data_IF_016766626659
#
_entry.id   IF_016766626659
#
_cell.length_a   1.000
_cell.length_b   1.000
_cell.length_c   1.000
_cell.angle_alpha   90.00
_cell.angle_beta   90.00
_cell.angle_gamma   90.00
#
_symmetry.space_group_name_H-M   'P 1'
#
loop_
_entity.id
_entity.type
_entity.pdbx_description
1 polymer ?
#
# COMPACT_ATOMS: atom_id res chain seq x y z
N UNK A 1 11.14 3.07 -7.75
CA UNK A 1 9.74 2.50 -7.18
C UNK A 1 9.09 1.68 -7.62
N UNK A 2 8.72 0.65 -6.80
CA UNK A 2 7.93 -0.35 -7.08
C UNK A 2 6.44 -0.27 -6.32
N UNK A 3 5.51 -0.39 -7.54
CA UNK A 3 4.07 -0.08 -7.34
C UNK A 3 3.63 -1.41 -6.41
N UNK A 4 3.01 -1.42 -5.69
CA UNK A 4 2.62 -2.70 -5.04
C UNK A 4 0.70 -2.41 -5.13
N UNK A 5 -0.17 -1.97 -4.47
CA UNK A 5 -1.52 -1.46 -4.68
C UNK A 5 -1.93 0.01 -4.42
N UNK A 6 -2.78 0.11 -5.12
CA UNK A 6 -3.45 1.81 -5.00
C UNK A 6 -2.35 2.90 -5.19
N UNK A 7 -2.46 3.74 -4.23
CA UNK A 7 -0.95 4.63 -3.69
C UNK A 7 0.24 4.05 -3.22
N UNK A 8 0.24 2.95 -2.80
CA UNK A 8 1.24 2.36 -2.10
C UNK A 8 2.29 1.54 -3.10
N UNK A 9 3.61 2.26 -2.80
CA UNK A 9 4.82 1.62 -3.56
C UNK A 9 6.11 1.39 -2.84
N UNK A 10 6.52 0.53 -2.72
CA UNK A 10 7.96 0.49 -2.15
C UNK A 10 9.54 0.63 -3.18
N UNK A 11 10.15 1.80 -2.33
CA UNK A 11 11.12 2.15 -2.88
C UNK A 11 12.89 1.70 -2.44
N UNK A 12 13.74 0.53 -3.49
CA UNK A 12 14.63 0.34 -2.57
C UNK A 12 16.24 0.75 -2.86
N UNK A 13 15.78 1.91 -3.50
CA UNK A 13 16.89 2.90 -3.79
C UNK A 13 17.69 3.74 -2.14
N UNK A 14 17.95 2.72 -1.52
CA UNK A 14 18.28 3.17 -0.58
C UNK A 14 19.31 2.05 0.63
N UNK A 15 19.49 1.87 2.30
CA UNK A 15 20.18 1.13 2.13
C UNK A 15 18.98 0.00 2.83
N UNK A 16 17.55 0.44 2.91
CA UNK A 16 16.12 -0.29 3.49
C UNK A 16 15.36 -0.17 1.92
N UNK A 17 14.44 -0.94 2.22
CA UNK A 17 12.85 -1.23 1.52
C UNK A 17 12.53 0.21 1.88
N UNK A 18 11.92 1.13 1.57
CA UNK A 18 10.93 2.10 2.08
C UNK A 18 9.38 2.48 1.24
N UNK A 19 8.49 1.95 2.65
CA UNK A 19 7.36 1.85 2.12
C UNK A 19 6.84 3.35 1.77
N UNK A 20 6.42 3.66 0.50
CA UNK A 20 5.74 5.33 0.11
C UNK A 20 4.19 5.27 -0.06
N UNK A 21 3.79 6.25 0.63
CA UNK A 21 2.60 7.00 0.00
C UNK A 21 2.63 7.97 -1.07
N UNK A 22 2.23 7.56 -2.15
CA UNK A 22 1.82 8.44 -3.41
C UNK A 22 0.90 9.63 -3.09
N UNK A 23 0.53 10.55 -3.12
CA UNK A 23 -0.41 11.67 -2.39
C UNK A 23 -0.08 12.81 -3.29
N UNK A 24 -1.12 13.56 -3.71
CA UNK A 24 -0.78 14.77 -4.47
C UNK A 24 -0.48 15.90 -3.35
N UNK A 25 0.60 16.72 -3.46
CA UNK A 25 0.89 17.89 -2.66
C UNK A 25 1.46 19.29 -3.84
N UNK A 26 1.16 20.01 -3.25
CA UNK A 26 1.80 21.36 -4.12
C UNK A 26 2.92 21.92 -3.47
N UNK A 27 3.91 22.08 -4.48
CA UNK A 27 4.66 22.35 -4.60
C UNK A 27 5.14 23.52 -5.53
N UNK A 28 5.56 25.09 -4.89
CA UNK A 28 5.56 26.52 -5.12
C UNK A 28 4.43 26.80 -6.56
N UNK A 29 3.21 26.17 -5.56
CA UNK A 29 2.07 26.72 -6.23
C UNK A 29 1.32 25.85 -7.68
N UNK A 30 2.21 24.59 -8.06
CA UNK A 30 1.82 23.68 -8.98
C UNK A 30 1.61 22.39 -8.29
N UNK A 31 0.55 21.75 -8.60
CA UNK A 31 0.29 20.46 -8.18
C UNK A 31 1.02 19.47 -8.61
N UNK A 32 1.79 18.64 -7.66
CA UNK A 32 2.82 17.47 -7.91
C UNK A 32 2.56 16.30 -7.35
N UNK A 33 2.75 15.29 -7.54
CA UNK A 33 2.97 14.02 -7.02
C UNK A 33 3.89 13.89 -6.21
N UNK A 34 3.79 13.42 -4.89
CA UNK A 34 5.02 13.80 -4.01
C UNK A 34 4.27 11.94 -3.44
N UNK A 35 5.85 11.59 -2.41
CA UNK A 35 5.62 10.27 -2.37
C UNK A 35 6.49 10.52 -0.41
N UNK A 36 5.38 10.32 -0.02
CA UNK A 36 5.31 10.52 1.61
C UNK A 36 5.98 8.67 2.27
N UNK A 37 6.96 8.94 3.05
CA UNK A 37 7.37 7.80 3.98
C UNK A 37 6.87 7.19 4.77
N UNK A 38 6.06 5.94 4.53
CA UNK A 38 5.17 5.44 5.76
C UNK A 38 5.92 4.01 6.77
N UNK A 39 7.35 3.76 5.82
CA UNK A 39 8.12 2.95 7.04
C UNK A 39 9.32 2.54 6.64
N UNK A 40 10.57 2.28 7.08
CA UNK A 40 11.47 0.91 6.42
C UNK A 40 11.80 0.36 6.78
N UNK A 41 12.45 -1.15 5.75
CA UNK A 41 12.20 -1.90 6.14
C UNK A 41 13.29 -2.60 5.75
N UNK A 42 13.86 -4.06 6.43
CA UNK A 42 15.14 -4.59 6.09
C UNK A 42 14.85 -5.26 4.72
N UNK A 43 14.10 -5.82 4.31
CA UNK A 43 13.33 -6.66 3.36
C UNK A 43 12.52 -6.55 2.43
N UNK A 44 12.44 -6.46 1.25
CA UNK A 44 10.72 -6.54 0.72
C UNK A 44 9.80 -6.76 0.98
N UNK A 45 9.59 -8.12 1.37
CA UNK A 45 8.65 -9.28 1.72
C UNK A 45 8.15 -8.78 3.17
N UNK A 46 8.97 -7.98 3.97
CA UNK A 46 8.61 -6.87 4.97
C UNK A 46 7.91 -5.51 4.75
N UNK A 47 8.59 -5.19 4.09
CA UNK A 47 7.52 -3.62 3.08
C UNK A 47 6.45 -4.49 2.45
N UNK A 48 5.89 -5.01 1.68
CA UNK A 48 5.14 -5.33 1.39
C UNK A 48 3.83 -5.81 2.28
N UNK A 49 4.42 -6.93 3.17
CA UNK A 49 3.46 -6.80 4.27
C UNK A 49 2.97 -5.93 4.93
N UNK A 50 3.49 -4.78 5.27
CA UNK A 50 3.83 -3.44 5.76
C UNK A 50 2.59 -3.15 4.94
N UNK A 51 2.55 -2.99 3.42
CA UNK A 51 1.75 -2.09 2.48
C UNK A 51 0.45 -2.80 2.46
N UNK A 52 0.17 -3.89 2.85
CA UNK A 52 -0.96 -4.62 2.72
C UNK A 52 -1.62 -4.39 4.34
N UNK A 53 -0.95 -4.03 5.62
CA UNK A 53 -1.79 -3.82 6.78
C UNK A 53 -1.92 -2.39 6.67
N UNK A 54 -1.37 -1.27 5.58
CA UNK A 54 -1.86 0.11 5.33
C UNK A 54 -2.92 0.23 4.62
N UNK A 55 -2.73 -0.14 3.72
CA UNK A 55 -3.84 -0.99 2.78
C UNK A 55 -5.41 -1.20 3.15
N UNK A 56 -5.60 -2.19 4.29
CA UNK A 56 -6.41 -2.68 4.99
C UNK A 56 -7.35 -1.33 5.92
N UNK A 57 -5.99 -0.55 6.73
CA UNK A 57 -6.18 0.09 7.57
C UNK A 57 -7.26 1.72 6.88
N UNK A 58 -6.35 1.81 6.05
CA UNK A 58 -7.40 2.88 4.42
C UNK A 58 -8.41 2.28 4.13
N UNK A 59 -8.65 1.22 3.91
CA UNK A 59 -9.98 1.04 3.44
C UNK A 59 -11.14 1.07 4.66
N UNK A 60 -10.83 0.41 6.03
CA UNK A 60 -11.91 0.58 7.17
C UNK A 60 -11.84 2.15 7.37
N UNK A 61 -10.70 3.19 7.03
CA UNK A 61 -10.82 4.27 7.78
C UNK A 61 -11.79 5.33 6.66
N UNK A 62 -12.40 4.61 5.65
CA UNK A 62 -13.12 5.42 4.92
C UNK A 62 -14.55 5.40 5.15
N UNK A 63 -14.81 5.12 5.92
CA UNK A 63 -16.39 5.14 6.70
C UNK A 63 -16.63 5.27 8.03
N UNK A 64 -17.46 4.99 9.17
CA UNK A 64 -17.53 3.49 9.97
C UNK A 64 -18.15 2.67 9.02
N UNK A 65 -17.99 1.25 9.25
CA UNK A 65 -18.87 0.40 9.56
C UNK A 65 -19.15 -0.45 10.97
N UNK A 66 -20.48 -1.53 10.81
CA UNK A 66 -20.61 -2.16 11.18
C UNK A 66 -19.68 -3.40 11.51
N UNK A 67 -19.23 -4.51 12.37
CA UNK A 67 -17.99 -5.60 12.36
C UNK A 67 -17.97 -6.38 11.19
N UNK A 68 -19.39 -6.57 10.88
CA UNK A 68 -19.88 -7.77 9.65
C UNK A 68 -19.40 -6.86 8.33
N UNK A 69 -19.83 -5.44 8.26
CA UNK A 69 -19.23 -5.08 6.85
C UNK A 69 -17.43 -4.61 7.23
N UNK A 70 -16.89 -4.19 7.90
CA UNK A 70 -16.00 -4.20 8.33
C UNK A 70 -14.71 -5.79 7.84
N UNK A 71 -15.38 -6.96 8.23
CA UNK A 71 -15.13 -7.98 7.90
C UNK A 71 -14.61 -8.48 6.01
N UNK A 72 -15.93 -7.72 5.50
CA UNK A 72 -16.12 -8.00 3.85
C UNK A 72 -15.24 -7.94 3.22
N UNK A 73 -15.08 -6.24 4.05
CA UNK A 73 -14.07 -5.31 3.38
C UNK A 73 -12.92 -5.76 3.53
N UNK A 74 -12.56 -6.40 4.68
CA UNK A 74 -11.36 -7.03 4.43
C UNK A 74 -11.09 -8.14 4.02
N UNK A 75 -11.66 -9.47 3.74
CA UNK A 75 -11.63 -10.34 3.21
C UNK A 75 -11.92 -9.98 1.01
N UNK A 76 -12.77 -9.19 1.25
CA UNK A 76 -12.16 -8.34 -0.25
C UNK A 76 -10.93 -7.56 -0.56
N UNK A 77 -10.14 -7.60 0.37
CA UNK A 77 -8.86 -6.97 0.49
C UNK A 77 -7.74 -8.14 0.59
N UNK A 78 -8.44 -8.54 1.09
CA UNK A 78 -7.13 -10.20 1.05
C UNK A 78 -7.17 -11.09 -0.40
N UNK A 79 -8.30 -10.98 -1.26
CA UNK A 79 -8.99 -11.46 -2.64
C UNK A 79 -7.43 -10.46 -3.32
N UNK A 80 -7.66 -9.56 -3.38
CA UNK A 80 -7.31 -8.38 -4.08
C UNK A 80 -5.37 -8.49 -3.93
N UNK A 81 -5.05 -8.30 -2.25
CA UNK A 81 -3.81 -8.51 -2.46
C UNK A 81 -3.18 -10.07 -2.61
N UNK A 82 -4.02 -11.05 -2.59
CA UNK A 82 -3.58 -12.17 -3.23
C UNK A 82 -3.41 -12.58 -4.96
N UNK A 83 -4.25 -12.14 -5.20
CA UNK A 83 -4.14 -11.45 -6.76
C UNK A 83 -3.31 -11.03 -7.30
N UNK A 84 -2.62 -9.90 -6.47
CA UNK A 84 -1.26 -9.10 -6.69
C UNK A 84 -0.13 -9.60 -7.18
N UNK A 85 -0.20 -10.12 -5.66
CA UNK A 85 0.70 -11.71 -5.16
C UNK A 85 1.28 -12.26 -6.76
N UNK A 86 -0.34 -13.23 -6.80
CA UNK A 86 0.06 -14.07 -7.73
C UNK A 86 0.62 -13.62 -9.72
N UNK A 87 -0.15 -12.37 -9.91
CA UNK A 87 0.50 -11.59 -10.87
C UNK A 87 2.10 -11.58 -10.59
N UNK A 88 2.60 -11.21 -9.38
CA UNK A 88 3.47 -10.63 -9.36
C UNK A 88 4.66 -12.18 -9.50
N UNK A 89 4.44 -13.33 -9.27
CA UNK A 89 4.91 -14.25 -9.33
C UNK A 89 4.77 -15.12 -10.66
N UNK A 90 3.82 -15.02 -11.31
CA UNK A 90 3.64 -15.55 -12.27
C UNK A 90 2.90 -16.88 -12.47
N UNK A 91 2.67 -17.31 -11.47
CA UNK A 91 2.05 -17.72 -10.90
C UNK A 91 0.51 -17.97 -11.51
N UNK A 92 -0.33 -18.56 -12.54
CA UNK A 92 -1.25 -18.20 -12.95
C UNK A 92 -2.45 -19.40 -13.02
#
# INVERSE_FOLDING_TARGET
MIHVIDYYYVDPAGLDYTVLRKKTGNRNGEEKEVYEPKGYYNSLKAAVKAVGKLYRKDLLSKQDYELDEAIKVLQTADDVLESVLYRALGEK
#
